data_IF_243126201325
#
_entry.id   IF_243126201325
#
_cell.length_a   1.000
_cell.length_b   1.000
_cell.length_c   1.000
_cell.angle_alpha   90.00
_cell.angle_beta   90.00
_cell.angle_gamma   90.00
#
_symmetry.space_group_name_H-M   'P 1'
#
loop_
_entity.id
_entity.type
_entity.pdbx_description
1 polymer ?
#
# COMPACT_ATOMS: atom_id res chain seq x y z
N UNK A 1 -2.83 -9.19 -16.56
CA UNK A 1 -4.12 -10.01 -17.53
C UNK A 1 -5.26 -8.85 -17.54
N UNK A 2 -6.13 -9.35 -18.34
CA UNK A 2 -7.50 -8.47 -18.54
C UNK A 2 -8.12 -8.27 -17.01
N UNK A 3 -8.41 -9.15 -16.05
CA UNK A 3 -8.26 -9.29 -14.91
C UNK A 3 -10.00 -9.40 -14.55
N UNK A 4 -10.11 -9.12 -13.24
CA UNK A 4 -11.86 -8.72 -13.15
C UNK A 4 -12.19 -7.23 -12.00
N UNK A 5 -12.79 -7.76 -11.00
CA UNK A 5 -13.69 -6.64 -10.57
C UNK A 5 -13.09 -6.61 -8.95
N UNK A 6 -12.65 -5.20 -8.52
CA UNK A 6 -12.55 -5.01 -6.67
C UNK A 6 -13.51 -5.48 -5.93
N UNK A 7 -13.18 -5.91 -4.96
CA UNK A 7 -13.94 -6.13 -4.10
C UNK A 7 -14.61 -4.81 -3.48
N UNK A 8 -15.37 -5.26 -2.56
CA UNK A 8 -16.30 -3.91 -1.98
C UNK A 8 -15.53 -3.04 -0.81
N UNK A 9 -14.43 -3.72 -0.64
CA UNK A 9 -13.37 -3.14 0.20
C UNK A 9 -12.40 -2.35 -0.41
N UNK A 10 -12.34 -2.53 -1.54
CA UNK A 10 -11.33 -2.25 -2.42
C UNK A 10 -11.65 -0.72 -3.03
N UNK A 11 -13.35 -1.19 -3.86
CA UNK A 11 -13.80 0.10 -4.71
C UNK A 11 -14.66 1.20 -3.11
N UNK A 12 -14.56 1.18 -1.81
CA UNK A 12 -14.66 1.76 -0.47
C UNK A 12 -12.79 2.26 -0.44
N UNK A 13 -11.99 1.82 -0.50
CA UNK A 13 -10.55 2.90 -0.37
C UNK A 13 -9.96 3.38 -1.84
N UNK A 14 -10.31 3.11 -2.73
CA UNK A 14 -9.92 3.66 -3.84
C UNK A 14 -11.06 5.00 -3.68
N UNK A 15 -12.62 4.90 -3.46
CA UNK A 15 -13.25 6.25 -3.70
C UNK A 15 -12.83 6.75 -2.32
N UNK A 16 -12.95 6.30 -1.08
CA UNK A 16 -12.33 7.44 -0.44
C UNK A 16 -11.11 8.04 -0.12
N UNK A 17 -9.98 7.41 -0.86
CA UNK A 17 -8.62 7.98 -1.02
C UNK A 17 -7.79 7.33 -0.03
N UNK A 18 -7.89 6.59 0.75
CA UNK A 18 -7.68 6.08 2.13
C UNK A 18 -8.31 5.01 2.90
N UNK A 19 -6.99 4.55 3.38
CA UNK A 19 -7.20 3.38 4.72
C UNK A 19 -8.46 3.49 5.79
N UNK A 20 -8.98 3.24 6.22
CA UNK A 20 -10.25 3.16 7.49
C UNK A 20 -9.41 3.89 8.30
N UNK A 21 -9.52 4.98 9.03
CA UNK A 21 -8.94 4.74 10.32
C UNK A 21 -9.16 4.14 11.66
N UNK A 22 -9.02 2.93 11.71
CA UNK A 22 -9.10 2.02 12.59
C UNK A 22 -8.32 0.89 12.43
N UNK A 23 -7.31 0.10 13.81
CA UNK A 23 -6.63 -1.04 13.33
C UNK A 23 -6.88 -1.86 12.49
N UNK A 24 -6.34 -2.40 11.40
CA UNK A 24 -6.59 -3.65 10.55
C UNK A 24 -5.58 -4.49 10.85
N UNK A 25 -6.02 -5.39 11.36
CA UNK A 25 -5.39 -7.06 10.96
C UNK A 25 -5.18 -7.41 9.76
N UNK A 26 -3.82 -7.90 9.54
CA UNK A 26 -3.61 -8.61 8.41
C UNK A 26 -4.38 -10.23 7.83
N UNK A 27 -4.63 -10.13 6.80
CA UNK A 27 -6.04 -11.06 7.03
C UNK A 27 -5.13 -12.80 6.71
N UNK A 28 -5.48 -13.49 7.59
CA UNK A 28 -5.01 -14.99 7.58
C UNK A 28 -4.40 -15.92 6.47
N UNK A 29 -4.89 -15.49 5.31
CA UNK A 29 -4.56 -15.55 3.33
C UNK A 29 -2.95 -15.17 3.48
N UNK A 30 -2.61 -14.21 3.71
CA UNK A 30 -1.17 -14.42 4.04
C UNK A 30 -0.12 -14.90 4.91
N UNK A 31 -0.32 -16.26 5.88
CA UNK A 31 0.11 -16.67 6.58
C UNK A 31 0.79 -16.16 7.83
N UNK A 32 1.49 -16.51 8.84
CA UNK A 32 2.58 -16.26 10.10
C UNK A 32 3.51 -15.26 9.40
N UNK A 33 3.50 -14.31 8.64
CA UNK A 33 4.76 -13.56 8.41
C UNK A 33 5.61 -13.63 9.36
N UNK A 34 6.68 -14.25 9.47
CA UNK A 34 7.79 -14.16 10.28
C UNK A 34 9.02 -13.16 9.63
N UNK A 35 8.55 -11.97 10.18
CA UNK A 35 9.82 -10.68 9.91
C UNK A 35 10.82 -10.84 10.71
N UNK A 36 11.87 -11.09 10.00
CA UNK A 36 13.27 -10.92 10.60
C UNK A 36 13.64 -9.65 10.20
N UNK A 37 13.33 -8.27 11.13
CA UNK A 37 13.67 -6.65 10.88
C UNK A 37 15.08 -6.94 10.49
N UNK A 38 15.38 -6.19 9.75
CA UNK A 38 16.86 -5.67 9.20
C UNK A 38 16.90 -4.05 9.99
N UNK A 39 18.53 -3.83 10.14
CA UNK A 39 18.68 -2.35 10.32
C UNK A 39 17.78 -1.04 9.64
N UNK A 40 17.56 -0.04 10.23
CA UNK A 40 16.58 0.97 10.05
C UNK A 40 17.34 1.60 8.32
N UNK A 41 17.98 1.51 8.67
CA UNK A 41 19.26 2.37 7.41
C UNK A 41 18.69 1.51 6.21
N UNK A 42 18.49 0.08 6.36
CA UNK A 42 18.57 -0.96 5.14
C UNK A 42 16.90 -0.41 4.42
N UNK A 43 16.15 -0.49 5.04
CA UNK A 43 15.08 0.25 5.11
C UNK A 43 14.81 1.46 4.34
N UNK A 44 15.43 2.46 5.01
CA UNK A 44 15.27 3.78 4.27
C UNK A 44 16.13 3.88 3.11
N UNK A 45 17.02 3.04 2.42
CA UNK A 45 17.91 2.79 1.36
C UNK A 45 16.40 2.18 0.43
N UNK A 46 15.85 0.90 0.81
CA UNK A 46 15.00 0.41 0.18
C UNK A 46 13.51 1.04 -0.42
N UNK A 47 13.25 2.36 0.29
CA UNK A 47 12.14 3.38 0.46
C UNK A 47 12.49 4.35 -0.54
N UNK A 48 13.83 4.81 -0.74
CA UNK A 48 14.45 5.63 -1.59
C UNK A 48 14.32 5.03 -2.91
N UNK A 49 14.90 3.73 -2.98
CA UNK A 49 14.86 3.09 -4.35
C UNK A 49 13.02 2.95 -4.84
N UNK A 50 12.31 2.51 -4.33
CA UNK A 50 11.35 2.21 -4.30
C UNK A 50 10.59 3.85 -4.60
N UNK A 51 10.88 4.84 -4.02
CA UNK A 51 10.14 6.33 -4.69
C UNK A 51 11.18 6.70 -5.55
N UNK A 52 12.37 6.66 -6.25
CA UNK A 52 12.96 6.67 -7.03
C UNK A 52 12.28 6.14 -8.78
N UNK A 53 12.43 4.66 -8.27
CA UNK A 53 11.48 3.73 -9.74
C UNK A 53 10.02 4.20 -9.62
N UNK A 54 9.11 4.90 -8.57
CA UNK A 54 7.63 5.45 -8.71
C UNK A 54 7.58 6.46 -9.64
N UNK A 55 8.62 7.29 -9.16
CA UNK A 55 8.73 8.53 -10.38
C UNK A 55 9.24 8.34 -11.70
N UNK A 56 9.85 7.56 -12.14
CA UNK A 56 9.78 6.57 -13.94
C UNK A 56 8.89 6.52 -13.77
N UNK A 57 8.03 5.49 -13.14
CA UNK A 57 6.86 4.69 -13.48
C UNK A 57 5.46 6.08 -14.05
N UNK A 58 5.59 7.00 -13.15
CA UNK A 58 4.83 7.76 -13.56
C UNK A 58 3.93 8.72 -14.83
N UNK A 59 4.40 8.58 -15.58
CA UNK A 59 3.84 9.19 -17.20
C UNK A 59 3.41 8.17 -17.47
N UNK A 60 4.16 6.52 -17.66
CA UNK A 60 3.84 4.92 -18.20
C UNK A 60 2.11 5.18 -17.52
N UNK A 61 2.02 5.15 -15.80
CA UNK A 61 0.87 5.22 -15.31
C UNK A 61 0.03 5.52 -15.78
N UNK A 62 -0.16 7.17 -16.53
CA UNK A 62 -1.06 8.36 -16.64
C UNK A 62 -1.43 7.91 -18.21
N UNK A 63 -0.53 7.31 -18.60
CA UNK A 63 -1.16 6.83 -20.38
C UNK A 63 -1.51 5.59 -20.54
N UNK A 64 -1.60 4.72 -18.68
CA UNK A 64 -1.95 3.44 -18.69
C UNK A 64 -3.39 3.52 -19.41
N UNK A 65 -4.31 2.52 -19.97
CA UNK A 65 -5.57 2.36 -20.41
C UNK A 65 -6.55 2.36 -19.35
N UNK A 66 -6.06 1.32 -18.48
CA UNK A 66 -6.61 0.76 -17.31
C UNK A 66 -6.44 -1.03 -17.54
N UNK A 67 -6.74 -1.53 -18.52
CA UNK A 67 -7.45 -2.69 -19.81
C UNK A 67 -6.37 -3.93 -18.25
N UNK A 68 -5.35 -3.61 -18.26
CA UNK A 68 -4.36 -4.75 -17.24
C UNK A 68 -4.39 -4.62 -16.01
N UNK A 69 -4.89 -5.92 -15.38
CA UNK A 69 -5.21 -5.56 -13.47
C UNK A 69 -4.18 -6.80 -12.84
N UNK A 70 -3.85 -6.68 -12.18
CA UNK A 70 -3.48 -7.78 -10.90
C UNK A 70 -4.14 -7.70 -9.78
N UNK A 71 -4.32 -9.16 -9.26
CA UNK A 71 -5.26 -9.35 -8.22
C UNK A 71 -4.31 -8.83 -6.28
N UNK A 72 -4.84 -7.96 -5.96
CA UNK A 72 -4.29 -7.88 -4.44
C UNK A 72 -5.50 -8.27 -4.00
N UNK A 73 -5.10 -9.01 -2.88
CA UNK A 73 -5.98 -10.69 -1.68
C UNK A 73 -6.84 -9.75 -1.09
N UNK A 74 -6.38 -8.48 -0.69
CA UNK A 74 -8.27 -7.51 -0.02
C UNK A 74 -8.85 -6.76 -0.97
N UNK A 75 -8.64 -6.52 -1.72
CA UNK A 75 -9.22 -5.50 -2.93
C UNK A 75 -9.30 -5.91 -4.22
N UNK A 76 -9.28 -7.01 -4.65
CA UNK A 76 -9.82 -7.60 -5.69
C UNK A 76 -8.65 -6.70 -6.75
N UNK A 77 -9.34 -6.75 -8.02
CA UNK A 77 -8.43 -6.26 -9.20
C UNK A 77 -8.14 -4.99 -9.41
N UNK A 78 -6.88 -4.82 -9.78
CA UNK A 78 -6.46 -3.17 -9.35
C UNK A 78 -5.59 -2.70 -10.41
N UNK A 79 -5.94 -1.92 -11.33
CA UNK A 79 -4.92 -1.17 -12.24
C UNK A 79 -3.59 -0.36 -12.37
N UNK A 80 -2.80 0.16 -13.06
CA UNK A 80 -1.79 0.64 -12.75
C UNK A 80 -1.88 1.32 -11.51
N UNK A 81 -2.79 2.61 -12.18
CA UNK A 81 -3.29 3.73 -11.30
C UNK A 81 -3.62 3.37 -10.09
N UNK A 82 -4.18 1.87 -9.62
CA UNK A 82 -4.70 2.02 -8.77
C UNK A 82 -4.13 1.52 -7.77
N UNK A 83 -3.30 0.59 -8.37
CA UNK A 83 -1.70 0.12 -7.16
C UNK A 83 -0.90 1.40 -6.96
N UNK A 84 -0.73 2.32 -7.60
CA UNK A 84 -0.02 3.62 -7.12
C UNK A 84 -0.73 4.24 -6.27
N UNK A 85 -2.09 4.19 -6.67
CA UNK A 85 -2.70 5.10 -5.34
C UNK A 85 -2.59 4.05 -4.19
N UNK A 86 -2.85 3.02 -4.28
CA UNK A 86 -2.91 2.12 -3.61
C UNK A 86 -1.10 2.50 -2.40
N UNK A 87 -0.10 2.49 -3.12
CA UNK A 87 1.09 2.59 -2.71
C UNK A 87 1.13 3.73 -1.24
N UNK A 88 0.85 4.95 -2.41
CA UNK A 88 0.72 7.07 -0.86
C UNK A 88 -0.32 5.97 -0.11
N UNK A 89 -1.45 5.52 -0.18
CA UNK A 89 -2.75 5.89 0.86
C UNK A 89 -2.37 4.76 2.32
N UNK A 90 -1.40 3.50 1.25
CA UNK A 90 -0.76 2.20 2.54
C UNK A 90 0.18 3.06 3.66
N UNK A 91 1.01 3.90 2.79
CA UNK A 91 2.07 4.80 3.45
C UNK A 91 1.71 5.54 4.34
N UNK A 92 0.74 6.03 4.12
CA UNK A 92 -0.07 7.49 4.99
C UNK A 92 -0.46 6.86 6.06
N UNK A 93 -0.84 5.63 5.66
CA UNK A 93 -1.64 4.89 6.56
C UNK A 93 -0.96 4.40 8.17
N UNK A 94 0.47 3.78 7.56
CA UNK A 94 1.50 3.66 8.38
C UNK A 94 2.21 4.58 8.99
N UNK A 95 2.29 6.00 8.53
CA UNK A 95 2.56 6.79 8.69
C UNK A 95 2.09 7.44 9.95
N UNK A 96 1.08 7.34 9.95
CA UNK A 96 0.09 7.82 11.09
C UNK A 96 -0.25 6.82 12.05
N UNK A 97 -0.30 5.59 12.26
CA UNK A 97 0.18 4.15 12.87
C UNK A 97 1.95 4.35 13.54
N UNK A 98 2.26 4.77 12.99
CA UNK A 98 4.03 5.01 13.16
C UNK A 98 4.30 6.49 14.25
N UNK A 99 3.75 7.90 14.22
CA UNK A 99 3.32 8.30 14.98
C UNK A 99 2.74 8.41 16.01
N UNK A 100 1.73 7.51 15.98
CA UNK A 100 0.84 7.23 17.13
C UNK A 100 1.47 6.37 18.13
N UNK A 101 2.36 5.51 17.45
CA UNK A 101 3.29 3.96 18.48
C UNK A 101 4.66 5.44 18.88
N UNK A 102 4.83 6.17 18.32
CA UNK A 102 6.04 7.21 18.84
C UNK A 102 5.88 8.19 19.94
N UNK A 103 4.18 8.49 19.51
CA UNK A 103 3.66 9.03 20.84
C UNK A 103 3.27 8.96 21.97
N UNK A 104 2.99 7.04 22.38
CA UNK A 104 2.85 6.20 23.59
C UNK A 104 4.15 6.02 23.65
N UNK A 105 5.22 6.14 23.20
CA UNK A 105 6.68 5.63 23.53
C UNK A 105 7.30 6.65 24.30
N UNK A 106 6.87 7.89 24.10
CA UNK A 106 7.51 9.42 24.78
C UNK A 106 6.46 9.54 26.05
N UNK A 107 5.83 8.59 26.39
CA UNK A 107 5.11 8.99 27.50
C UNK A 107 5.01 7.12 28.64
N UNK A 108 6.17 6.91 28.18
CA UNK A 108 6.77 5.53 29.57
C UNK A 108 8.15 6.13 29.64
#
# INVERSE_FOLDING_TARGET
QIGGEKTLAGEWVMNNNGFPNKKVKMPEEFGVVIYKGKPKNDYLLEIEEILAASKDLVELINQDAGDYKSKHPVFGFLNAQEWFRNLEMHTRHHLIQMAELEALAAHV
#
